data_IF_425335435269
#
_entry.id   IF_425335435269
#
_cell.length_a   1.000
_cell.length_b   1.000
_cell.length_c   1.000
_cell.angle_alpha   90.00
_cell.angle_beta   90.00
_cell.angle_gamma   90.00
#
_symmetry.space_group_name_H-M   'P 1'
#
loop_
_entity.id
_entity.type
_entity.pdbx_description
1 polymer ?
#
# COMPACT_ATOMS: atom_id res chain seq x y z
N UNK A 1 -13.70 -29.60 41.07
CA UNK A 1 -14.46 -30.40 40.37
C UNK A 1 -14.28 -30.93 38.86
N UNK A 2 -13.38 -30.79 38.72
CA UNK A 2 -12.55 -30.69 37.16
C UNK A 2 -11.53 -31.77 37.04
N UNK A 3 -10.91 -32.18 38.68
CA UNK A 3 -9.44 -33.10 38.53
C UNK A 3 -9.84 -34.23 38.57
N UNK A 4 -10.83 -34.56 38.70
CA UNK A 4 -10.92 -36.49 39.03
C UNK A 4 -11.41 -37.20 37.84
N UNK A 5 -11.99 -36.62 36.65
CA UNK A 5 -12.42 -37.63 35.65
C UNK A 5 -11.42 -37.72 34.36
N UNK A 6 -9.96 -36.90 34.75
CA UNK A 6 -9.15 -37.35 33.50
C UNK A 6 -8.88 -38.35 33.94
N UNK A 7 -8.23 -38.83 35.42
CA UNK A 7 -7.69 -39.82 35.80
C UNK A 7 -8.36 -41.50 35.60
N UNK A 8 -9.44 -41.36 35.62
CA UNK A 8 -10.21 -42.91 35.12
C UNK A 8 -10.12 -43.14 33.84
N UNK A 9 -9.22 -42.97 32.31
CA UNK A 9 -9.07 -42.74 31.81
C UNK A 9 -7.98 -43.63 31.25
N UNK A 10 -7.20 -44.35 31.83
CA UNK A 10 -5.81 -45.18 32.29
C UNK A 10 -5.69 -45.92 33.21
N UNK A 11 -7.10 -46.52 33.84
CA UNK A 11 -6.86 -47.77 34.69
C UNK A 11 -7.85 -48.66 34.64
N UNK A 12 -8.09 -49.50 33.84
CA UNK A 12 -9.23 -50.47 34.33
C UNK A 12 -9.32 -50.99 35.62
N UNK A 13 -9.89 -50.71 36.15
CA UNK A 13 -10.77 -51.58 37.45
C UNK A 13 -11.64 -52.52 37.00
N UNK A 14 -11.33 -53.56 37.62
CA UNK A 14 -12.08 -54.83 37.66
C UNK A 14 -13.30 -54.89 38.39
N UNK A 15 -14.45 -54.70 37.53
CA UNK A 15 -16.06 -55.30 38.61
C UNK A 15 -17.12 -54.90 38.41
N UNK A 16 -18.18 -55.62 37.42
CA UNK A 16 -19.29 -55.51 37.50
C UNK A 16 -19.72 -54.06 38.05
N UNK A 17 -20.56 -53.24 36.84
CA UNK A 17 -21.52 -52.03 36.68
C UNK A 17 -21.09 -51.11 35.80
N UNK A 18 -20.79 -51.43 34.35
CA UNK A 18 -19.62 -50.88 33.52
C UNK A 18 -20.99 -49.72 32.16
N UNK A 19 -22.67 -50.67 32.74
CA UNK A 19 -23.18 -50.47 31.46
C UNK A 19 -23.94 -49.03 31.66
N UNK A 20 -23.94 -48.22 32.55
CA UNK A 20 -24.60 -47.27 32.70
C UNK A 20 -24.14 -45.67 33.02
N UNK A 21 -22.83 -45.60 32.63
CA UNK A 21 -22.10 -44.73 32.51
C UNK A 21 -20.98 -43.92 31.21
N UNK A 22 -21.39 -45.04 30.33
CA UNK A 22 -20.65 -44.92 29.13
C UNK A 22 -21.96 -44.38 28.02
N UNK A 23 -23.23 -44.42 28.51
CA UNK A 23 -24.07 -43.67 27.51
C UNK A 23 -24.29 -42.20 27.28
N UNK A 24 -24.02 -41.82 28.27
CA UNK A 24 -23.86 -39.80 28.02
C UNK A 24 -22.52 -39.61 27.87
N UNK A 25 -21.65 -40.51 28.13
CA UNK A 25 -20.16 -39.93 27.64
C UNK A 25 -19.84 -40.28 26.19
N UNK A 26 -20.70 -41.49 25.83
CA UNK A 26 -21.19 -41.50 24.18
C UNK A 26 -21.78 -40.91 23.41
N UNK A 27 -22.88 -40.45 23.52
CA UNK A 27 -23.85 -39.41 23.34
C UNK A 27 -22.61 -37.50 23.40
N UNK A 28 -22.07 -37.38 24.19
CA UNK A 28 -21.24 -36.29 24.23
C UNK A 28 -20.19 -36.22 22.86
N UNK A 29 -20.24 -37.52 22.97
CA UNK A 29 -19.10 -37.48 22.23
C UNK A 29 -19.18 -37.47 20.96
N UNK A 30 -20.48 -38.41 20.81
CA UNK A 30 -20.87 -37.99 18.76
C UNK A 30 -21.54 -36.60 18.69
N UNK A 31 -21.84 -36.34 19.76
CA UNK A 31 -22.29 -34.69 19.14
C UNK A 31 -21.32 -33.67 18.98
N UNK A 32 -19.93 -33.76 19.60
CA UNK A 32 -19.04 -32.95 19.51
C UNK A 32 -18.58 -33.48 18.22
N UNK A 33 -18.68 -34.36 17.45
CA UNK A 33 -18.06 -34.93 16.14
C UNK A 33 -19.42 -34.16 15.28
N UNK A 34 -20.71 -34.49 15.57
CA UNK A 34 -21.75 -33.81 14.27
C UNK A 34 -21.61 -32.77 13.74
N UNK A 35 -22.17 -32.65 12.68
CA UNK A 35 -22.64 -31.73 11.38
C UNK A 35 -23.76 -31.26 11.31
N UNK A 36 -23.95 -30.22 11.14
CA UNK A 36 -25.37 -29.23 10.99
C UNK A 36 -25.23 -29.18 9.56
N UNK A 37 -26.30 -28.58 8.63
CA UNK A 37 -26.44 -28.64 7.56
C UNK A 37 -25.81 -27.02 7.34
N UNK A 38 -26.29 -26.17 7.68
CA UNK A 38 -26.05 -25.11 8.25
C UNK A 38 -24.38 -24.83 8.40
N UNK A 39 -23.81 -25.73 9.34
CA UNK A 39 -22.11 -25.00 9.79
C UNK A 39 -21.34 -25.85 8.40
N UNK A 40 -21.90 -27.06 7.70
CA UNK A 40 -21.37 -27.15 6.56
C UNK A 40 -21.17 -26.56 5.36
N UNK A 41 -22.69 -25.81 5.35
CA UNK A 41 -22.19 -24.85 4.25
C UNK A 41 -21.51 -23.33 4.56
N UNK A 42 -21.44 -22.94 5.95
CA UNK A 42 -20.66 -21.70 6.48
C UNK A 42 -19.47 -22.34 6.57
N UNK A 43 -18.73 -23.40 6.82
CA UNK A 43 -17.42 -24.06 6.49
C UNK A 43 -16.70 -24.26 5.20
N UNK A 44 -17.88 -24.34 4.37
CA UNK A 44 -17.33 -24.54 2.86
C UNK A 44 -17.56 -23.40 2.52
N UNK A 45 -18.42 -22.37 3.08
CA UNK A 45 -18.03 -20.76 2.43
C UNK A 45 -16.44 -20.40 2.42
N UNK A 46 -16.36 -20.53 4.20
CA UNK A 46 -15.39 -19.93 4.49
C UNK A 46 -13.93 -20.65 3.98
N UNK A 47 -13.88 -21.73 3.63
CA UNK A 47 -12.62 -22.16 2.83
C UNK A 47 -12.96 -21.69 1.10
N UNK A 48 -14.00 -21.39 0.32
CA UNK A 48 -14.39 -20.92 -0.30
C UNK A 48 -13.33 -19.59 -0.70
N UNK A 49 -13.94 -18.86 0.70
CA UNK A 49 -13.56 -17.45 0.37
C UNK A 49 -11.82 -16.95 0.94
N UNK A 50 -11.18 -18.34 1.80
CA UNK A 50 -9.99 -18.60 2.01
C UNK A 50 -9.23 -18.84 0.92
N UNK A 51 -9.67 -19.48 0.00
CA UNK A 51 -9.01 -19.79 -1.56
C UNK A 51 -9.08 -18.55 -3.00
N UNK A 52 -9.91 -18.18 -2.42
CA UNK A 52 -9.91 -16.09 -3.16
C UNK A 52 -9.07 -15.69 -2.62
N UNK A 53 -9.03 -15.83 -1.05
CA UNK A 53 -7.80 -14.70 -0.45
C UNK A 53 -6.34 -15.41 -1.44
N UNK A 54 -6.01 -16.61 -1.13
CA UNK A 54 -5.12 -17.32 -1.18
C UNK A 54 -4.53 -16.49 -2.81
N UNK A 55 -5.31 -16.84 -3.80
CA UNK A 55 -5.25 -16.11 -4.86
C UNK A 55 -4.44 -14.53 -5.19
N UNK A 56 -5.56 -13.98 -3.67
CA UNK A 56 -4.66 -12.52 -3.78
C UNK A 56 -2.96 -12.04 -3.30
N UNK A 57 -3.20 -13.02 -2.41
CA UNK A 57 -1.99 -12.97 -1.23
C UNK A 57 -0.71 -13.27 -2.25
N UNK A 58 -0.99 -14.49 -2.89
CA UNK A 58 0.66 -15.34 -3.67
C UNK A 58 0.43 -14.90 -5.03
N UNK A 59 -0.44 -14.41 -5.87
CA UNK A 59 -0.80 -13.97 -7.04
C UNK A 59 -0.15 -12.73 -7.07
N UNK A 60 -0.90 -11.33 -6.07
CA UNK A 60 -0.55 -10.03 -6.57
C UNK A 60 0.47 -9.49 -4.94
N UNK A 61 0.25 -10.11 -3.84
CA UNK A 61 0.85 -9.28 -2.76
C UNK A 61 2.40 -10.43 -2.65
N UNK A 62 2.94 -11.36 -2.86
CA UNK A 62 3.91 -12.33 -2.78
C UNK A 62 4.82 -11.80 -4.15
N UNK A 63 4.58 -10.77 -5.12
CA UNK A 63 5.03 -10.70 -6.31
C UNK A 63 5.84 -9.72 -6.15
N UNK A 64 5.67 -9.08 -5.23
CA UNK A 64 7.26 -7.68 -4.86
C UNK A 64 8.64 -8.72 -4.18
N UNK A 65 8.33 -9.62 -3.29
CA UNK A 65 9.17 -10.88 -2.49
C UNK A 65 9.77 -11.19 -3.81
N UNK A 66 8.91 -11.99 -5.07
CA UNK A 66 9.40 -12.94 -6.01
C UNK A 66 10.22 -11.63 -6.91
N UNK A 67 9.82 -10.46 -7.27
CA UNK A 67 11.03 -9.81 -7.91
C UNK A 67 11.84 -9.73 -6.76
N UNK A 68 12.06 -9.26 -5.72
CA UNK A 68 13.77 -9.11 -4.83
C UNK A 68 14.33 -10.29 -4.75
N UNK A 69 13.32 -11.53 -4.80
CA UNK A 69 14.25 -12.92 -5.01
C UNK A 69 14.67 -12.85 -6.44
N UNK A 70 14.49 -12.65 -7.59
CA UNK A 70 15.02 -12.71 -8.89
C UNK A 70 15.85 -11.11 -9.13
N UNK A 71 15.96 -10.27 -8.25
CA UNK A 71 17.01 -9.38 -8.01
C UNK A 71 18.48 -9.89 -8.05
N UNK A 72 18.38 -10.19 -6.61
CA UNK A 72 19.00 -11.04 -5.98
C UNK A 72 19.86 -12.60 -6.73
N UNK A 73 19.20 -12.73 -7.31
CA UNK A 73 19.65 -14.33 -7.83
C UNK A 73 20.64 -13.50 -9.48
N UNK A 74 20.11 -12.52 -9.65
CA UNK A 74 20.89 -11.97 -11.11
C UNK A 74 20.10 -12.17 -12.46
N UNK A 75 18.76 -12.58 -12.01
CA UNK A 75 18.21 -13.00 -13.39
C UNK A 75 17.25 -11.88 -14.08
N UNK A 76 16.94 -10.60 -12.98
CA UNK A 76 16.70 -9.56 -13.93
C UNK A 76 17.57 -8.84 -14.67
N UNK A 77 17.36 -8.25 -15.74
CA UNK A 77 17.73 -7.71 -16.92
C UNK A 77 17.93 -5.92 -16.72
N UNK A 78 18.89 -5.12 -16.73
CA UNK A 78 18.95 -3.47 -16.40
C UNK A 78 19.13 -3.24 -17.17
N UNK A 79 19.12 -1.98 -17.21
CA UNK A 79 20.22 -1.29 -18.10
C UNK A 79 21.08 -0.47 -18.09
N UNK A 80 22.24 -0.57 -18.10
CA UNK A 80 23.57 -0.05 -17.77
C UNK A 80 23.86 1.83 -18.50
N UNK A 81 23.10 2.27 -19.15
CA UNK A 81 22.82 3.51 -19.86
C UNK A 81 22.35 4.20 -18.57
N UNK A 82 22.59 5.13 -18.13
CA UNK A 82 22.06 6.90 -16.79
C UNK A 82 21.94 7.47 -17.75
N UNK A 83 21.03 7.82 -18.06
CA UNK A 83 20.47 8.99 -19.13
C UNK A 83 20.06 10.10 -18.05
N UNK A 84 20.33 11.01 -18.78
CA UNK A 84 20.15 12.53 -17.90
C UNK A 84 18.50 12.83 -17.62
N UNK A 85 18.68 13.25 -16.35
CA UNK A 85 17.37 13.12 -15.38
C UNK A 85 16.96 14.58 -14.93
N UNK A 86 15.61 14.39 -14.77
CA UNK A 86 15.18 15.84 -14.28
C UNK A 86 14.53 15.42 -12.68
N UNK A 87 14.68 15.58 -11.74
CA UNK A 87 13.72 15.47 -10.14
C UNK A 87 13.18 16.49 -10.27
N UNK A 88 11.55 16.32 -9.83
CA UNK A 88 10.47 17.08 -10.15
C UNK A 88 10.18 17.05 -8.22
N UNK A 89 9.85 18.56 -7.58
CA UNK A 89 9.48 18.77 -6.29
C UNK A 89 8.38 19.34 -6.51
N UNK A 90 7.47 19.48 -5.81
CA UNK A 90 6.35 20.36 -5.34
C UNK A 90 5.98 20.85 -3.98
N UNK A 91 6.40 22.37 -3.71
CA UNK A 91 6.47 22.72 -2.10
C UNK A 91 5.20 23.71 -1.65
N UNK A 92 5.00 23.34 -0.95
CA UNK A 92 3.78 24.39 -0.04
C UNK A 92 4.00 24.82 1.25
N UNK A 93 4.29 25.61 2.13
CA UNK A 93 4.91 25.48 2.84
C UNK A 93 5.83 24.35 3.91
N UNK A 94 6.76 23.85 3.34
CA UNK A 94 7.49 22.82 3.66
C UNK A 94 8.96 23.34 3.97
N UNK A 95 9.25 24.44 4.01
CA UNK A 95 10.57 24.97 5.07
C UNK A 95 11.41 24.02 5.47
N UNK A 96 10.68 23.33 6.67
CA UNK A 96 11.36 22.64 7.58
C UNK A 96 11.65 20.72 7.05
N UNK A 97 11.00 20.81 6.33
CA UNK A 97 10.82 19.26 5.62
C UNK A 97 12.09 19.70 4.26
N UNK A 98 12.26 20.65 3.53
CA UNK A 98 13.16 20.89 2.85
C UNK A 98 14.32 21.29 3.03
N UNK A 99 14.40 21.90 3.87
CA UNK A 99 16.02 21.64 4.82
C UNK A 99 16.05 20.56 5.38
N UNK A 100 15.67 19.32 5.24
CA UNK A 100 16.18 18.05 6.38
C UNK A 100 16.10 17.48 5.32
N UNK A 101 15.88 17.47 4.53
CA UNK A 101 15.11 15.97 2.89
C UNK A 101 15.60 16.37 1.63
N UNK A 102 15.80 17.74 1.47
CA UNK A 102 16.27 18.42 -0.03
C UNK A 102 17.65 18.08 -0.52
N UNK A 103 18.51 18.17 0.74
CA UNK A 103 19.73 17.54 0.39
C UNK A 103 20.12 16.13 0.34
N UNK A 104 19.38 14.98 0.76
CA UNK A 104 19.58 13.72 0.59
C UNK A 104 19.18 13.71 -1.26
N UNK A 105 18.04 14.46 -1.86
CA UNK A 105 17.80 14.67 -3.16
C UNK A 105 18.84 15.27 -4.27
N UNK A 106 19.93 16.24 -3.77
CA UNK A 106 20.64 17.14 -3.84
C UNK A 106 22.03 16.44 -4.02
N UNK A 107 21.93 15.49 -3.10
CA UNK A 107 23.45 14.72 -3.27
C UNK A 107 23.23 12.93 -3.84
N UNK A 108 22.58 12.70 -4.59
CA UNK A 108 22.40 11.30 -5.25
C UNK A 108 23.63 11.24 -6.03
N UNK A 109 24.42 9.78 -5.93
CA UNK A 109 25.38 9.50 -6.73
C UNK A 109 24.78 9.27 -8.51
N UNK A 110 24.31 10.47 -8.68
CA UNK A 110 23.91 10.24 -10.85
C UNK A 110 24.71 11.08 -11.48
N UNK A 111 25.23 10.57 -12.52
CA UNK A 111 26.42 11.68 -13.60
C UNK A 111 25.92 12.71 -13.53
N UNK A 112 24.37 12.81 -14.63
CA UNK A 112 23.82 13.97 -14.61
C UNK A 112 22.52 14.02 -14.55
N UNK A 113 22.43 15.02 -13.63
CA UNK A 113 20.71 15.72 -13.15
C UNK A 113 20.79 17.04 -12.68
N UNK A 114 19.18 17.26 -13.04
CA UNK A 114 18.53 18.65 -11.99
C UNK A 114 17.61 18.27 -11.41
N UNK A 115 17.87 19.15 -10.29
CA UNK A 115 16.64 19.24 -9.41
C UNK A 115 15.64 20.44 -9.41
N UNK A 116 14.42 20.51 -9.75
CA UNK A 116 13.28 21.55 -9.79
C UNK A 116 12.56 21.36 -8.70
N UNK A 117 12.48 22.60 -7.87
CA UNK A 117 11.36 22.54 -7.13
C UNK A 117 10.85 23.94 -6.95
N UNK A 118 8.95 23.53 -7.28
CA UNK A 118 8.20 24.83 -7.78
C UNK A 118 7.47 25.03 -6.20
N UNK A 119 7.74 26.19 -5.94
CA UNK A 119 7.23 27.19 -4.67
C UNK A 119 5.21 27.36 -5.09
N UNK A 120 4.89 26.78 -4.55
CA UNK A 120 3.15 26.61 -4.46
C UNK A 120 2.48 28.26 -3.85
N UNK A 121 3.30 28.89 -3.44
CA UNK A 121 2.76 30.01 -2.94
C UNK A 121 3.15 29.79 -1.00
N UNK A 122 3.85 29.29 -0.63
CA UNK A 122 4.60 29.44 0.30
C UNK A 122 4.50 30.65 1.14
N UNK A 123 4.57 30.54 2.49
CA UNK A 123 4.21 31.81 3.28
C UNK A 123 5.19 31.64 4.76
N UNK A 124 5.79 30.56 4.57
CA UNK A 124 7.21 30.32 5.42
C UNK A 124 8.49 30.81 4.89
N UNK A 125 9.47 30.16 5.50
CA UNK A 125 11.28 30.28 4.90
C UNK A 125 11.42 29.65 3.94
N UNK A 126 10.54 28.94 2.92
CA UNK A 126 10.86 28.05 2.21
C UNK A 126 11.22 28.40 0.65
N UNK A 127 10.64 29.98 0.15
CA UNK A 127 11.34 30.43 -0.54
C UNK A 127 12.71 31.31 -0.59
N UNK A 128 13.33 31.62 0.72
CA UNK A 128 14.47 31.70 1.42
C UNK A 128 15.51 30.73 1.35
N UNK A 129 15.07 29.22 1.68
CA UNK A 129 16.00 28.63 2.20
C UNK A 129 16.26 27.78 0.53
N UNK A 130 14.70 27.94 -0.70
CA UNK A 130 15.39 27.52 -1.78
C UNK A 130 16.54 28.43 -2.40
N UNK A 131 16.72 29.85 -2.20
CA UNK A 131 17.16 30.42 -2.80
C UNK A 131 18.68 30.06 -2.51
N UNK A 132 18.82 30.13 -1.19
CA UNK A 132 20.28 30.28 -0.31
C UNK A 132 20.74 28.64 -0.57
N UNK A 133 19.81 27.65 -1.53
CA UNK A 133 20.27 26.10 -1.68
C UNK A 133 20.70 25.93 -3.02
N UNK A 134 20.23 27.04 -4.19
CA UNK A 134 20.39 27.37 -5.27
C UNK A 134 21.49 27.86 -5.70
N UNK A 135 22.00 28.71 -4.59
CA UNK A 135 23.30 29.11 -4.50
C UNK A 135 24.26 27.86 -4.17
N UNK A 136 24.09 27.19 -3.68
CA UNK A 136 25.09 26.29 -3.19
C UNK A 136 25.31 24.92 -3.64
N UNK A 137 23.76 24.89 -4.80
CA UNK A 137 23.57 23.23 -5.66
C UNK A 137 23.64 23.66 -7.18
N UNK A 138 24.15 23.80 -8.38
CA UNK A 138 24.60 24.07 -9.33
C UNK A 138 23.44 23.56 -10.25
N UNK A 139 22.59 22.33 -9.97
CA UNK A 139 21.98 21.70 -10.25
C UNK A 139 20.44 21.57 -9.76
N UNK A 140 20.20 22.82 -8.77
CA UNK A 140 19.39 23.22 -8.22
C UNK A 140 18.20 24.31 -9.12
N UNK A 141 17.69 24.09 -9.62
CA UNK A 141 16.63 25.40 -9.76
C UNK A 141 14.84 25.51 -9.12
N UNK A 142 14.61 26.75 -8.72
CA UNK A 142 13.59 26.78 -8.13
C UNK A 142 12.86 27.65 -8.83
N UNK A 143 11.54 27.70 -8.79
CA UNK A 143 10.45 28.70 -9.47
C UNK A 143 9.16 28.78 -8.57
N UNK A 144 8.58 29.56 -8.80
CA UNK A 144 7.17 29.82 -8.03
C UNK A 144 5.65 29.27 -9.25
N UNK A 145 4.62 29.32 -8.59
CA UNK A 145 3.24 29.31 -9.13
C UNK A 145 2.98 31.28 -9.07
N UNK A 146 2.15 31.08 -9.98
CA UNK A 146 1.73 32.70 -10.08
C UNK A 146 0.75 32.68 -9.31
N UNK A 147 0.51 34.01 -7.96
CA UNK A 147 -0.64 34.35 -7.09
C UNK A 147 -2.18 34.10 -7.57
N UNK A 148 -2.06 35.31 -8.85
CA UNK A 148 -3.40 35.09 -9.88
C UNK A 148 -3.96 33.52 -10.33
N UNK A 149 -2.86 32.43 -10.57
CA UNK A 149 -3.76 31.54 -11.17
C UNK A 149 -5.05 31.04 -10.78
N UNK A 150 -6.17 31.02 -11.45
CA UNK A 150 -7.39 30.63 -10.98
C UNK A 150 -7.33 29.17 -11.78
N UNK A 151 -6.00 28.22 -11.87
CA UNK A 151 -6.39 26.65 -11.48
C UNK A 151 -6.82 26.31 -10.62
N UNK A 152 -7.73 24.96 -10.75
CA UNK A 152 -8.58 24.05 -9.78
C UNK A 152 -7.27 23.54 -8.81
N UNK A 153 -6.35 22.83 -9.32
CA UNK A 153 -5.44 22.43 -8.60
C UNK A 153 -4.13 22.90 -9.22
N UNK A 154 -3.78 23.84 -7.88
CA UNK A 154 -2.45 24.21 -7.58
C UNK A 154 -1.19 23.51 -7.93
N UNK A 155 -0.82 22.25 -7.15
CA UNK A 155 -0.09 21.37 -6.97
C UNK A 155 0.31 21.05 -8.63
N UNK A 156 -1.25 20.82 -9.55
CA UNK A 156 -0.86 20.09 -11.06
C UNK A 156 -0.76 21.13 -12.27
N UNK A 157 -0.91 22.67 -11.00
CA UNK A 157 -0.43 23.64 -12.10
C UNK A 157 1.29 23.71 -11.59
N UNK A 158 1.72 23.95 -10.52
CA UNK A 158 3.40 23.32 -10.09
C UNK A 158 3.74 22.24 -10.65
N UNK A 159 3.59 21.27 -10.18
CA UNK A 159 4.33 20.32 -11.88
C UNK A 159 3.96 20.52 -13.16
N UNK A 160 2.99 20.99 -13.21
CA UNK A 160 3.06 20.89 -14.72
C UNK A 160 4.59 22.01 -15.50
N UNK A 161 4.91 23.39 -14.53
CA UNK A 161 5.60 24.31 -14.12
C UNK A 161 6.83 23.56 -14.58
N UNK A 162 6.93 22.72 -13.34
CA UNK A 162 8.61 21.85 -13.48
C UNK A 162 9.07 20.98 -14.43
N UNK A 163 7.77 20.50 -14.85
CA UNK A 163 7.84 19.80 -16.31
C UNK A 163 7.84 20.16 -17.57
N UNK A 164 7.34 21.21 -17.79
CA UNK A 164 7.80 22.26 -19.03
C UNK A 164 9.16 22.97 -18.49
N UNK A 165 9.79 23.39 -17.60
CA UNK A 165 10.97 23.83 -16.94
C UNK A 165 12.13 22.79 -16.71
N UNK A 166 11.80 21.71 -16.88
CA UNK A 166 13.05 20.67 -17.05
C UNK A 166 13.51 20.23 -18.15
N UNK A 167 14.85 19.95 -18.75
CA UNK A 167 15.38 19.57 -19.91
C UNK A 167 15.81 18.47 -20.01
N UNK A 168 15.53 17.11 -19.58
CA UNK A 168 15.87 16.09 -19.54
C UNK A 168 14.25 15.10 -19.77
N UNK A 169 14.44 14.33 -20.64
CA UNK A 169 13.38 13.68 -21.22
C UNK A 169 13.03 12.48 -20.07
N UNK A 170 13.81 12.15 -18.90
CA UNK A 170 13.25 11.28 -17.76
C UNK A 170 13.28 12.36 -16.57
N UNK A 171 12.07 12.20 -16.37
CA UNK A 171 11.39 12.73 -14.97
C UNK A 171 11.32 12.27 -13.92
N UNK A 172 11.77 11.97 -12.59
CA UNK A 172 11.79 11.68 -11.34
C UNK A 172 10.71 12.22 -10.25
N UNK A 173 9.70 11.87 -10.08
CA UNK A 173 9.28 12.83 -8.58
C UNK A 173 8.93 12.37 -7.22
N UNK A 174 9.17 12.88 -6.43
CA UNK A 174 9.26 13.01 -5.25
C UNK A 174 7.93 14.14 -4.52
N UNK A 175 8.54 14.21 -2.98
CA UNK A 175 7.89 15.36 -2.50
C UNK A 175 8.46 16.00 -1.40
N UNK A 176 8.38 17.22 -1.38
CA UNK A 176 9.31 17.87 0.05
C UNK A 176 9.31 16.97 1.21
N UNK A 177 8.30 16.24 1.85
CA UNK A 177 8.57 15.67 2.95
C UNK A 177 9.28 14.29 2.87
N UNK A 178 9.44 13.70 1.77
CA UNK A 178 10.21 12.37 1.35
C UNK A 178 11.68 12.71 1.24
N UNK A 179 12.19 11.40 1.70
CA UNK A 179 13.88 11.51 1.74
C UNK A 179 14.34 9.82 0.97
N UNK A 180 15.28 10.29 0.18
CA UNK A 180 15.77 8.65 -0.42
C UNK A 180 16.13 7.84 0.81
N UNK A 181 15.95 6.83 0.73
CA UNK A 181 17.10 5.70 1.79
C UNK A 181 18.19 5.90 1.51
N UNK A 182 18.92 5.89 0.36
CA UNK A 182 20.11 6.00 -0.05
C UNK A 182 20.46 6.95 -0.99
N UNK A 183 21.75 7.06 -1.63
CA UNK A 183 22.01 8.09 -2.79
C UNK A 183 22.47 7.10 -3.68
N UNK A 184 21.62 6.10 -3.89
CA UNK A 184 22.21 5.58 -5.19
C UNK A 184 20.15 5.41 -5.53
N UNK A 185 19.39 5.95 -5.33
CA UNK A 185 17.91 5.69 -5.47
C UNK A 185 17.53 6.56 -7.01
N UNK A 186 18.64 7.38 -7.62
CA UNK A 186 18.25 8.01 -8.90
C UNK A 186 19.16 6.37 -9.61
N UNK A 187 19.46 6.39 -9.21
CA UNK A 187 20.37 5.04 -10.18
C UNK A 187 19.98 3.78 -10.47
N UNK A 188 19.37 3.04 -9.44
CA UNK A 188 18.48 2.42 -9.20
C UNK A 188 16.83 2.42 -10.03
N UNK A 189 16.01 3.59 -9.87
CA UNK A 189 15.28 4.22 -10.85
C UNK A 189 15.71 4.08 -12.37
N UNK A 190 16.62 4.84 -12.34
CA UNK A 190 17.13 4.68 -14.15
C UNK A 190 17.84 3.62 -14.82
N UNK A 191 18.13 2.27 -13.98
CA UNK A 191 18.43 1.00 -14.51
C UNK A 191 17.27 0.44 -15.01
N UNK A 192 16.47 0.78 -14.92
CA UNK A 192 14.66 0.33 -15.32
C UNK A 192 13.87 1.22 -16.80
N UNK A 193 14.62 2.37 -17.07
CA UNK A 193 14.79 3.08 -17.92
C UNK A 193 15.44 2.78 -19.72
N UNK A 194 14.59 1.64 -19.71
CA UNK A 194 15.13 0.86 -20.90
C UNK A 194 14.15 1.47 -22.65
N UNK A 195 14.08 1.29 -24.07
CA UNK A 195 13.45 1.86 -24.87
C UNK A 195 12.15 1.75 -24.70
N UNK A 196 11.65 0.84 -24.28
CA UNK A 196 10.55 0.26 -24.17
C UNK A 196 9.83 0.78 -22.70
N UNK A 197 10.33 1.50 -22.42
CA UNK A 197 9.73 1.80 -20.73
C UNK A 197 9.34 3.20 -20.86
N UNK A 198 8.27 3.25 -20.28
CA UNK A 198 7.60 5.04 -19.97
C UNK A 198 7.74 5.46 -18.53
N UNK A 199 7.11 4.41 -17.76
CA UNK A 199 6.70 4.22 -16.34
C UNK A 199 7.81 3.56 -15.74
N UNK A 200 8.06 4.02 -14.51
CA UNK A 200 8.89 3.36 -13.35
C UNK A 200 7.76 3.81 -12.04
N UNK A 201 7.35 3.04 -11.01
CA UNK A 201 7.06 2.74 -10.48
C UNK A 201 7.88 2.19 -8.88
N UNK A 202 7.96 2.85 -7.65
CA UNK A 202 8.82 2.52 -6.79
C UNK A 202 8.29 2.60 -5.79
N UNK A 203 8.62 1.66 -4.42
CA UNK A 203 8.05 1.71 -2.89
C UNK A 203 8.40 3.19 -2.20
N UNK A 204 7.46 3.20 -1.28
CA UNK A 204 7.41 4.25 -0.34
C UNK A 204 6.88 3.97 0.93
N UNK A 205 7.37 4.15 2.18
CA UNK A 205 7.05 3.76 3.49
C UNK A 205 7.11 5.05 4.11
N UNK A 206 7.16 4.73 5.88
CA UNK A 206 7.59 5.64 6.63
C UNK A 206 8.55 5.27 7.52
N UNK A 207 9.34 6.14 8.23
CA UNK A 207 9.94 6.16 9.08
C UNK A 207 9.62 5.44 10.31
N UNK A 208 10.39 4.76 11.11
CA UNK A 208 10.07 4.40 12.48
C UNK A 208 9.51 4.75 13.28
N UNK A 209 8.65 4.70 13.82
CA UNK A 209 7.99 5.73 15.14
C UNK A 209 7.32 4.80 16.21
N UNK A 210 7.77 4.82 17.27
CA UNK A 210 6.72 4.20 18.21
C UNK A 210 5.59 4.41 18.20
N UNK A 211 4.62 3.73 19.21
CA UNK A 211 2.72 3.89 18.71
C UNK A 211 2.44 3.01 17.90
N UNK A 212 0.95 2.80 18.31
CA UNK A 212 -0.08 2.09 17.46
C UNK A 212 -0.55 2.92 16.64
N UNK A 213 -0.34 4.31 16.34
CA UNK A 213 -0.89 4.91 15.37
C UNK A 213 0.08 4.84 14.10
N UNK A 214 1.27 4.70 14.70
CA UNK A 214 2.28 5.08 13.44
C UNK A 214 2.84 3.60 13.03
N UNK A 215 2.18 2.68 13.32
CA UNK A 215 1.90 0.98 12.87
C UNK A 215 0.78 1.15 12.36
N UNK A 216 -0.08 1.41 12.70
CA UNK A 216 -1.59 1.22 11.73
C UNK A 216 -1.18 2.27 10.27
N UNK A 217 -0.17 3.43 10.03
CA UNK A 217 -0.05 4.07 9.28
C UNK A 217 0.84 3.47 8.48
N UNK A 218 2.27 3.19 8.60
CA UNK A 218 3.04 2.12 8.12
C UNK A 218 2.30 1.19 7.46
N UNK A 219 1.28 -0.07 8.19
CA UNK A 219 1.05 -1.28 7.63
C UNK A 219 0.29 -0.57 6.41
N UNK A 220 -0.69 0.55 6.54
CA UNK A 220 -1.59 1.13 5.91
C UNK A 220 -0.86 1.38 4.39
N UNK A 221 0.13 2.09 4.41
CA UNK A 221 1.09 2.68 3.05
C UNK A 221 1.95 1.25 2.65
N UNK A 222 2.34 0.71 3.55
CA UNK A 222 2.78 -0.86 3.11
C UNK A 222 1.76 -1.96 2.21
N UNK A 223 0.75 -2.03 3.34
CA UNK A 223 -0.52 -2.53 1.90
C UNK A 223 -1.08 -1.98 0.77
N UNK A 224 -1.09 -0.75 1.15
CA UNK A 224 -1.28 -0.26 -0.29
C UNK A 224 -0.28 -0.35 -1.32
N UNK A 225 0.93 0.16 -0.82
CA UNK A 225 2.35 -0.03 -1.84
C UNK A 225 2.29 -1.75 -2.41
N UNK A 226 1.72 -2.60 -1.62
CA UNK A 226 1.75 -4.16 -2.09
C UNK A 226 0.64 -4.49 -3.35
N UNK A 227 -0.46 -3.77 -3.10
CA UNK A 227 -1.73 -3.38 -4.42
C UNK A 227 -1.04 -2.85 -5.20
N UNK A 228 -0.50 -1.34 -5.50
CA UNK A 228 -0.41 -0.70 -7.19
C UNK A 228 0.69 -1.56 -7.50
N UNK A 229 2.11 -1.86 -6.73
CA UNK A 229 2.98 -2.42 -7.29
C UNK A 229 2.97 -4.20 -7.33
N UNK A 230 2.29 -4.71 -6.99
CA UNK A 230 1.82 -6.00 -7.38
C UNK A 230 0.78 -5.75 -8.39
N UNK A 231 -0.18 -5.04 -8.75
CA UNK A 231 -0.83 -4.82 -9.90
C UNK A 231 0.27 -4.83 -11.08
N UNK A 232 1.27 -3.24 -11.13
CA UNK A 232 2.51 -3.19 -12.23
C UNK A 232 3.29 -4.61 -12.20
N UNK A 233 3.31 -5.12 -11.65
CA UNK A 233 4.24 -6.43 -11.75
C UNK A 233 3.48 -7.79 -12.05
N UNK A 234 2.21 -7.51 -11.96
CA UNK A 234 1.29 -8.56 -12.83
C UNK A 234 0.97 -8.04 -14.23
N UNK A 235 1.68 -6.95 -14.68
CA UNK A 235 1.23 -6.35 -15.65
C UNK A 235 -0.03 -5.81 -16.29
N UNK A 236 -0.26 -5.16 -15.56
CA UNK A 236 -1.40 -4.53 -15.21
C UNK A 236 -1.90 -3.07 -14.53
N UNK A 237 -0.60 -2.22 -14.43
CA UNK A 237 -0.46 -1.13 -13.73
C UNK A 237 -1.76 -0.05 -13.33
N UNK A 238 -2.14 0.30 -12.88
CA UNK A 238 -3.65 0.96 -12.21
C UNK A 238 -3.35 2.54 -11.97
N UNK A 239 -2.60 2.65 -10.79
CA UNK A 239 -1.78 4.25 -10.54
C UNK A 239 -0.11 3.64 -9.89
N UNK A 240 -0.30 4.96 -9.57
CA UNK A 240 1.22 5.62 -9.03
C UNK A 240 0.99 6.18 -8.02
N UNK A 241 2.11 6.38 -7.12
CA UNK A 241 2.27 7.70 -6.11
C UNK A 241 3.10 8.53 -6.65
N UNK A 242 3.02 9.82 -6.68
CA UNK A 242 4.28 10.76 -6.81
C UNK A 242 5.59 11.27 -5.49
N UNK A 243 5.75 10.31 -4.61
CA UNK A 243 6.34 10.44 -3.76
C UNK A 243 7.76 9.72 -4.12
N UNK A 244 7.25 8.37 -4.99
CA UNK A 244 8.54 7.90 -5.72
C UNK A 244 8.20 7.13 -7.21
N UNK A 245 8.03 7.77 -8.32
CA UNK A 245 7.17 7.42 -9.75
C UNK A 245 8.99 7.98 -10.52
N UNK A 246 8.84 7.56 -11.70
CA UNK A 246 9.19 8.30 -12.52
C UNK A 246 8.38 7.93 -14.21
N UNK A 247 8.34 9.12 -14.83
CA UNK A 247 8.28 9.08 -16.30
C UNK A 247 8.54 9.59 -17.10
N UNK A 248 8.77 9.46 -18.98
CA UNK A 248 9.07 10.06 -19.92
C UNK A 248 8.40 11.67 -19.83
N UNK A 249 9.08 12.63 -20.29
CA UNK A 249 8.69 13.70 -20.44
C UNK A 249 7.85 14.04 -21.97
N UNK A 250 8.30 13.35 -22.84
CA UNK A 250 7.22 13.35 -23.91
C UNK A 250 5.92 12.47 -23.83
N UNK A 251 5.80 11.58 -23.22
CA UNK A 251 4.53 11.19 -22.52
C UNK A 251 3.37 12.21 -21.60
N UNK A 252 3.47 12.98 -20.86
CA UNK A 252 3.18 13.87 -20.01
C UNK A 252 2.60 14.72 -21.40
N UNK A 253 3.42 15.18 -22.55
CA UNK A 253 2.83 16.16 -23.40
C UNK A 253 2.09 15.58 -24.86
N UNK A 254 2.19 14.09 -24.46
CA UNK A 254 1.77 13.48 -25.67
C UNK A 254 0.04 13.18 -25.20
N UNK A 255 -0.22 12.62 -23.62
CA UNK A 255 -1.16 13.15 -23.02
C UNK A 255 -1.94 14.59 -22.96
N UNK A 256 -1.31 15.75 -22.85
CA UNK A 256 -2.18 16.86 -22.66
C UNK A 256 -1.92 17.30 -21.42
N UNK A 257 -0.96 16.70 -20.63
CA UNK A 257 -0.91 17.01 -19.50
C UNK A 257 -2.04 16.11 -18.35
N UNK A 258 -2.37 17.25 -17.69
CA UNK A 258 -3.65 16.98 -16.24
C UNK A 258 -4.81 17.36 -17.29
N UNK A 259 -4.87 17.40 -18.25
CA UNK A 259 -6.11 18.12 -18.94
C UNK A 259 -6.95 17.14 -19.22
N UNK A 260 -7.44 15.70 -18.69
CA UNK A 260 -8.45 15.30 -18.66
C UNK A 260 -9.46 14.91 -17.12
N UNK A 261 -8.47 15.62 -16.46
CA UNK A 261 -8.96 15.69 -15.02
C UNK A 261 -8.39 17.03 -13.92
N UNK A 262 -8.21 17.95 -15.18
CA UNK A 262 -8.20 19.26 -14.41
C UNK A 262 -9.33 19.98 -13.84
N UNK A 263 -10.36 19.42 -13.03
CA UNK A 263 -11.48 19.56 -12.93
C UNK A 263 -11.32 18.90 -11.20
N UNK A 264 -10.74 18.21 -11.11
CA UNK A 264 -10.25 17.38 -9.71
C UNK A 264 -9.26 18.46 -9.24
N UNK A 265 -9.03 18.73 -7.65
CA UNK A 265 -7.88 19.13 -7.46
C UNK A 265 -6.77 17.69 -6.98
N UNK A 266 -7.03 17.08 -7.02
CA UNK A 266 -6.27 15.73 -6.65
C UNK A 266 -6.20 15.12 -8.16
N UNK A 267 -5.56 13.92 -8.25
CA UNK A 267 -5.03 12.64 -9.25
C UNK A 267 -4.41 13.16 -9.95
N UNK A 268 -2.93 13.69 -9.79
CA UNK A 268 -1.62 15.15 -10.67
C UNK A 268 -0.65 13.17 -10.45
N UNK A 269 -1.24 11.85 -9.31
CA UNK A 269 -0.03 11.30 -9.59
C UNK A 269 -0.69 9.87 -10.10
N UNK A 270 -1.99 9.54 -9.28
CA UNK A 270 -2.34 7.98 -9.38
C UNK A 270 -3.71 8.03 -11.03
N UNK A 271 -4.45 9.11 -11.28
CA UNK A 271 -5.28 9.39 -12.47
C UNK A 271 -4.12 9.18 -13.75
N UNK A 272 -3.62 9.72 -13.48
CA UNK A 272 -2.01 10.32 -14.40
C UNK A 272 -1.86 8.93 -15.15
N UNK A 273 -0.97 8.33 -14.33
CA UNK A 273 -0.33 7.05 -13.84
C UNK A 273 -1.52 5.95 -14.64
N UNK A 274 -2.98 6.34 -14.16
CA UNK A 274 -3.79 5.11 -14.52
C UNK A 274 -3.99 5.84 -16.05
N UNK A 275 -4.15 6.77 -16.75
CA UNK A 275 -4.43 7.00 -18.16
C UNK A 275 -3.15 6.45 -18.91
N UNK A 276 -2.34 6.47 -18.47
CA UNK A 276 -0.79 6.44 -18.98
C UNK A 276 -0.15 5.10 -19.23
N UNK A 277 0.04 4.39 -17.88
CA UNK A 277 0.79 2.99 -17.67
C UNK A 277 0.13 1.60 -18.06
N UNK A 278 0.80 1.11 -18.72
CA UNK A 278 0.42 -0.06 -19.95
C UNK A 278 1.47 -1.32 -18.46
N UNK A 279 1.07 -2.70 -18.95
CA UNK A 279 1.51 -3.73 -18.91
C UNK A 279 3.19 -3.97 -19.65
N UNK A 280 3.40 -3.60 -20.35
CA UNK A 280 4.24 -2.97 -21.58
C UNK A 280 5.59 -2.09 -21.30
N UNK A 281 4.36 -1.09 -20.82
CA UNK A 281 5.61 0.22 -20.62
C UNK A 281 5.81 0.75 -19.10
N UNK A 282 5.51 0.19 -18.19
CA UNK A 282 5.88 0.25 -16.71
C UNK A 282 6.27 -0.96 -16.40
N UNK A 283 7.43 -0.23 -15.55
CA UNK A 283 8.24 -1.27 -14.70
C UNK A 283 8.08 -0.93 -13.58
N UNK A 284 8.82 -1.66 -12.41
CA UNK A 284 8.95 -1.51 -10.97
C UNK A 284 10.31 -1.59 -10.28
N UNK A 285 10.34 -1.07 -9.53
CA UNK A 285 11.71 -0.97 -8.85
C UNK A 285 11.29 -0.90 -7.35
N UNK A 286 12.02 -2.07 -6.80
CA UNK A 286 11.64 -2.86 -5.49
C UNK A 286 12.85 -2.73 -4.71
N UNK A 287 13.68 -2.47 -4.88
CA UNK A 287 14.82 -2.65 -3.90
C UNK A 287 15.49 -1.59 -3.20
N UNK A 288 15.92 -1.92 -1.65
CA UNK A 288 15.51 -1.30 -0.46
C UNK A 288 16.05 0.47 -0.65
N UNK A 289 17.12 -0.04 -1.89
CA UNK A 289 18.24 1.49 -1.50
C UNK A 289 17.74 2.34 -2.19
N UNK A 290 16.19 2.12 -3.19
CA UNK A 290 15.67 2.76 -4.18
C UNK A 290 13.92 3.05 -3.56
N UNK A 291 14.31 2.89 -2.27
CA UNK A 291 12.75 3.11 -1.24
C UNK A 291 12.70 4.61 -1.16
N UNK A 292 11.47 5.48 -0.59
CA UNK A 292 11.85 6.60 -0.44
C UNK A 292 10.86 6.50 1.20
N UNK A 293 11.40 7.37 2.19
CA UNK A 293 10.72 7.57 3.32
C UNK A 293 10.02 8.76 3.79
N UNK A 294 9.02 8.49 4.10
CA UNK A 294 8.22 10.03 5.41
C UNK A 294 8.43 9.80 6.32
N UNK A 295 8.59 11.24 7.10
CA UNK A 295 8.32 11.12 8.40
C UNK A 295 6.78 10.41 9.03
N UNK A 296 7.07 10.04 10.46
CA UNK A 296 6.04 9.80 10.84
C UNK A 296 4.63 10.73 10.90
N UNK A 297 3.78 10.45 10.45
CA UNK A 297 2.11 11.27 10.55
C UNK A 297 2.24 11.86 12.33
N UNK A 298 2.02 12.80 12.49
CA UNK A 298 1.81 13.44 13.78
C UNK A 298 -0.02 13.65 13.79
N UNK A 299 -0.32 13.73 12.84
CA UNK A 299 -1.80 14.12 13.24
C UNK A 299 -2.83 12.97 12.43
N UNK A 300 -3.66 12.64 13.25
CA UNK A 300 -4.68 11.44 12.48
C UNK A 300 -5.68 12.02 11.66
N UNK A 301 -5.40 13.52 11.44
CA UNK A 301 -6.77 14.50 10.44
C UNK A 301 -5.70 14.24 9.25
N UNK A 302 -4.53 14.28 9.31
CA UNK A 302 -3.31 14.24 7.97
C UNK A 302 -3.83 12.96 7.04
N UNK A 303 -3.41 11.86 7.92
CA UNK A 303 -3.51 10.46 6.96
C UNK A 303 -4.79 10.56 6.66
N UNK A 304 -5.67 10.78 7.59
CA UNK A 304 -7.26 10.82 7.01
C UNK A 304 -7.64 11.26 5.30
N UNK A 305 -7.01 13.06 5.70
CA UNK A 305 -6.88 13.89 4.57
C UNK A 305 -6.29 13.12 3.32
N UNK A 306 -5.03 12.12 3.25
CA UNK A 306 -4.48 11.42 2.30
C UNK A 306 -5.30 10.18 1.20
N UNK A 307 -6.08 9.67 2.61
CA UNK A 307 -7.06 8.74 1.91
C UNK A 307 -8.32 9.37 1.28
N UNK A 308 -8.86 10.14 2.04
CA UNK A 308 -9.85 10.63 1.49
C UNK A 308 -9.46 11.21 0.12
N UNK A 309 -8.21 11.58 -0.26
CA UNK A 309 -7.85 11.89 -1.81
C UNK A 309 -7.82 10.80 -2.26
N UNK A 310 -7.54 9.84 -2.13
CA UNK A 310 -7.08 8.54 -3.39
C UNK A 310 -8.95 8.04 -3.29
N UNK A 311 -9.27 8.02 -2.46
CA UNK A 311 -10.96 7.43 -2.43
C UNK A 311 -11.42 8.53 -3.56
N UNK A 312 -11.41 9.95 -3.36
CA UNK A 312 -11.93 10.54 -4.48
C UNK A 312 -11.53 10.66 -5.91
N UNK A 313 -10.50 10.00 -6.04
CA UNK A 313 -9.58 10.09 -7.27
C UNK A 313 -10.28 9.03 -8.37
N UNK A 314 -9.81 7.76 -6.91
CA UNK A 314 -10.56 6.25 -7.45
C UNK A 314 -11.34 5.97 -8.28
N UNK A 315 -12.91 6.65 -7.86
CA UNK A 315 -13.63 6.65 -8.94
C UNK A 315 -13.71 6.95 -10.22
N UNK A 316 -12.69 7.41 -10.70
CA UNK A 316 -12.33 8.00 -12.08
C UNK A 316 -11.16 6.64 -12.73
N UNK A 317 -10.41 5.78 -11.70
CA UNK A 317 -9.86 4.77 -12.61
C UNK A 317 -10.88 4.22 -13.64
N UNK A 318 -10.04 3.99 -14.70
CA UNK A 318 -10.10 2.91 -15.72
C UNK A 318 -9.45 1.83 -15.30
N UNK A 319 -10.43 0.77 -15.78
CA UNK A 319 -10.42 -0.92 -15.91
C UNK A 319 -10.51 -1.83 -14.54
N UNK A 320 -10.72 -3.05 -14.40
CA UNK A 320 -11.47 -4.00 -13.43
C UNK A 320 -10.59 -3.66 -12.21
N UNK A 321 -9.22 -3.53 -12.15
CA UNK A 321 -8.79 -3.68 -10.93
C UNK A 321 -9.22 -2.68 -9.73
N UNK A 322 -9.74 -1.60 -9.78
CA UNK A 322 -10.43 -1.10 -8.93
C UNK A 322 -11.99 -2.18 -8.15
N UNK A 323 -12.63 -2.66 -9.08
CA UNK A 323 -13.17 -3.67 -8.82
C UNK A 323 -12.96 -4.72 -7.85
N UNK A 324 -12.08 -5.48 -8.47
CA UNK A 324 -11.16 -6.66 -7.99
C UNK A 324 -10.77 -6.56 -6.71
N UNK A 325 -9.56 -5.11 -6.36
CA UNK A 325 -9.32 -4.41 -5.31
C UNK A 325 -11.08 -4.38 -3.91
N UNK A 326 -11.73 -4.39 -4.81
CA UNK A 326 -13.04 -4.13 -3.97
C UNK A 326 -13.74 -5.64 -3.55
N UNK A 327 -13.60 -6.27 -4.22
CA UNK A 327 -14.19 -7.72 -4.23
C UNK A 327 -12.89 -8.15 -3.24
N UNK A 328 -11.32 -8.03 -2.96
CA UNK A 328 -10.48 -8.81 -1.99
C UNK A 328 -10.63 -8.22 -0.56
N UNK A 329 -11.16 -7.06 -0.67
CA UNK A 329 -11.50 -5.58 0.60
C UNK A 329 -13.07 -6.90 1.09
N UNK A 330 -13.82 -6.62 0.22
CA UNK A 330 -14.87 -7.79 1.11
C UNK A 330 -14.49 -9.12 1.10
N UNK A 331 -14.38 -9.88 0.18
CA UNK A 331 -13.36 -10.94 0.63
C UNK A 331 -12.97 -10.76 2.55
N UNK A 332 -12.24 -10.28 2.39
CA UNK A 332 -11.70 -10.17 4.13
C UNK A 332 -12.50 -10.05 4.63
N UNK A 333 -13.45 -9.05 4.72
CA UNK A 333 -14.75 -8.69 6.27
C UNK A 333 -15.71 -9.98 6.00
N UNK A 334 -15.90 -10.35 4.68
CA UNK A 334 -16.91 -11.82 4.41
C UNK A 334 -16.60 -13.16 5.23
N UNK A 335 -14.69 -13.43 5.04
CA UNK A 335 -14.08 -14.60 5.43
C UNK A 335 -14.13 -14.20 7.31
N UNK A 336 -13.82 -13.04 8.06
CA UNK A 336 -13.88 -12.60 9.16
C UNK A 336 -15.59 -12.92 10.10
N UNK A 337 -16.81 -12.56 9.39
CA UNK A 337 -17.98 -12.82 9.50
C UNK A 337 -18.52 -14.38 9.15
N UNK A 338 -18.00 -14.66 8.33
CA UNK A 338 -17.94 -16.78 8.36
C UNK A 338 -16.96 -16.98 9.20
N UNK A 339 -16.23 -16.80 9.39
CA UNK A 339 -15.76 -17.31 10.65
C UNK A 339 -16.11 -17.01 12.05
N UNK A 340 -16.58 -16.09 12.47
CA UNK A 340 -17.23 -15.44 13.66
C UNK A 340 -18.29 -16.10 13.61
N UNK A 341 -19.38 -15.92 12.81
CA UNK A 341 -20.52 -17.08 12.89
C UNK A 341 -20.13 -18.47 12.91
N UNK A 342 -19.20 -19.53 12.13
CA UNK A 342 -19.19 -20.79 12.02
C UNK A 342 -18.95 -20.73 13.35
N UNK A 343 -18.20 -20.76 14.43
CA UNK A 343 -17.11 -20.48 15.84
C UNK A 343 -18.30 -21.03 16.61
N UNK A 344 -19.04 -19.47 16.25
CA UNK A 344 -20.39 -19.00 17.33
C UNK A 344 -21.41 -20.26 17.28
N UNK A 345 -21.85 -20.15 16.10
CA UNK A 345 -22.82 -21.85 15.69
C UNK A 345 -22.47 -22.76 16.57
N UNK A 346 -20.98 -23.14 16.16
CA UNK A 346 -20.49 -24.36 16.37
C UNK A 346 -20.24 -24.65 17.92
N UNK A 347 -19.91 -23.37 18.20
CA UNK A 347 -20.22 -23.03 19.95
C UNK A 347 -21.13 -23.62 20.82
N UNK A 348 -22.26 -22.60 20.31
CA UNK A 348 -23.80 -22.64 20.63
C UNK A 348 -24.72 -24.22 20.61
N UNK A 349 -24.13 -24.96 19.82
CA UNK A 349 -24.66 -26.22 19.42
C UNK A 349 -23.71 -27.20 20.14
N UNK A 350 -22.64 -27.23 20.69
CA UNK A 350 -21.65 -28.01 21.88
C UNK A 350 -20.89 -28.83 20.13
N UNK A 351 -20.48 -28.52 18.71
CA UNK A 351 -19.82 -28.88 18.00
C UNK A 351 -18.54 -28.72 17.80
N UNK A 352 -17.34 -29.42 18.56
CA UNK A 352 -16.41 -28.65 18.82
C UNK A 352 -15.35 -29.21 17.69
N UNK A 353 -15.71 -29.90 16.78
CA UNK A 353 -15.16 -30.49 15.76
C UNK A 353 -15.16 -29.22 14.69
N UNK A 354 -16.35 -28.41 14.19
CA UNK A 354 -16.30 -27.78 13.52
C UNK A 354 -15.80 -26.26 13.62
N UNK A 355 -16.17 -26.30 15.42
CA UNK A 355 -14.78 -25.01 15.55
C UNK A 355 -13.41 -25.04 15.84
N UNK A 356 -13.13 -25.97 16.07
CA UNK A 356 -11.61 -26.54 15.59
C UNK A 356 -11.19 -26.60 13.53
N UNK A 357 -12.33 -26.82 12.99
CA UNK A 357 -11.95 -26.78 11.68
C UNK A 357 -12.00 -25.12 11.04
N UNK A 358 -12.72 -24.62 11.65
CA UNK A 358 -13.46 -23.17 11.06
C UNK A 358 -11.89 -22.17 11.74
N UNK A 359 -11.41 -23.00 12.86
CA UNK A 359 -10.49 -22.02 13.87
C UNK A 359 -9.04 -22.43 12.83
N UNK A 360 -8.87 -23.63 12.38
CA UNK A 360 -7.58 -24.02 11.68
C UNK A 360 -7.56 -22.95 10.04
N UNK A 361 -9.04 -23.15 9.59
CA UNK A 361 -9.16 -21.99 8.32
C UNK A 361 -8.57 -20.84 8.38
N UNK A 362 -8.56 -20.29 9.84
CA UNK A 362 -8.30 -18.99 10.15
C UNK A 362 -7.08 -18.46 10.74
N UNK A 363 -6.50 -19.77 11.19
CA UNK A 363 -4.84 -20.16 11.53
C UNK A 363 -4.19 -20.04 10.09
N UNK A 364 -4.05 -20.90 9.00
CA UNK A 364 -3.90 -20.88 7.84
C UNK A 364 -3.87 -19.76 7.12
N UNK A 365 -4.89 -19.16 7.17
CA UNK A 365 -5.01 -17.88 6.66
C UNK A 365 -4.27 -16.43 7.01
N UNK A 366 -4.28 -16.25 8.71
CA UNK A 366 -3.68 -15.29 9.74
C UNK A 366 -1.66 -15.68 8.98
N UNK A 367 -1.58 -17.30 9.07
CA UNK A 367 0.03 -17.48 8.72
C UNK A 367 0.11 -17.24 7.12
N UNK A 368 -0.62 -17.45 6.26
CA UNK A 368 -0.01 -16.71 5.14
C UNK A 368 0.08 -15.52 4.64
N UNK A 369 -1.11 -14.59 5.33
CA UNK A 369 -0.56 -13.14 5.56
C UNK A 369 0.95 -12.46 5.65
N UNK A 370 0.91 -13.27 7.31
CA UNK A 370 1.92 -12.86 8.15
C UNK A 370 3.10 -13.04 7.83
N UNK A 371 3.14 -14.12 6.40
CA UNK A 371 4.14 -14.33 6.10
C UNK A 371 4.56 -13.41 4.97
N UNK A 372 4.02 -13.53 4.07
CA UNK A 372 3.78 -12.94 2.58
C UNK A 372 3.89 -11.14 3.38
N UNK A 373 3.35 -10.77 4.52
CA UNK A 373 3.54 -8.85 4.83
C UNK A 373 4.86 -8.80 5.69
N UNK A 374 4.73 -9.42 6.25
CA UNK A 374 6.20 -9.51 7.33
C UNK A 374 7.30 -9.30 6.20
N UNK A 375 7.78 -10.52 5.60
CA UNK A 375 8.72 -10.71 4.57
C UNK A 375 8.34 -9.86 3.75
N UNK A 376 7.73 -8.91 2.75
CA UNK A 376 7.87 -7.87 2.13
C UNK A 376 8.18 -6.30 2.95
N UNK A 377 7.39 -6.24 4.06
CA UNK A 377 7.99 -5.34 5.44
C UNK A 377 9.83 -5.10 5.53
N UNK A 378 10.05 -6.65 5.85
CA UNK A 378 11.85 -6.45 6.35
C UNK A 378 12.49 -6.28 4.71
N UNK A 379 11.83 -6.74 3.77
CA UNK A 379 13.35 -6.46 2.46
C UNK A 379 12.78 -5.16 2.03
N UNK A 380 11.55 -4.24 2.21
CA UNK A 380 11.61 -3.26 1.97
C UNK A 380 12.51 -2.03 3.41
N UNK A 381 12.40 -2.68 4.41
CA UNK A 381 13.16 -2.01 5.33
C UNK A 381 12.13 -1.47 6.27
N UNK A 382 10.98 -1.71 6.77
CA UNK A 382 10.10 -1.27 7.49
C UNK A 382 10.59 -1.67 8.72
N UNK A 383 9.96 -0.60 9.38
CA UNK A 383 10.72 -1.41 11.37
C UNK A 383 9.70 -2.03 11.83
N UNK A 384 8.90 -2.27 11.45
CA UNK A 384 7.86 -2.73 12.37
C UNK A 384 7.37 -4.54 12.09
N UNK A 385 7.16 -5.48 12.80
CA UNK A 385 6.61 -6.51 12.57
C UNK A 385 5.09 -6.65 12.91
N UNK A 386 4.18 -7.01 11.99
CA UNK A 386 3.15 -7.41 12.35
C UNK A 386 1.80 -8.48 12.35
N UNK A 387 2.75 -9.52 13.41
CA UNK A 387 2.06 -10.68 13.79
C UNK A 387 1.37 -11.17 14.78
N UNK A 388 1.51 -10.06 15.62
CA UNK A 388 -0.12 -9.94 16.24
C UNK A 388 -0.79 -9.04 15.99
N UNK A 389 -0.50 -7.85 15.52
CA UNK A 389 -1.30 -6.69 15.40
C UNK A 389 -1.78 -7.14 13.74
N UNK A 390 -1.31 -7.70 12.76
CA UNK A 390 -1.85 -8.54 11.62
C UNK A 390 -3.57 -8.60 11.77
N UNK A 391 -3.97 -9.28 12.50
CA UNK A 391 -5.47 -9.52 12.59
C UNK A 391 -6.46 -8.73 12.75
N UNK A 392 -6.04 -7.70 13.50
CA UNK A 392 -6.78 -6.17 14.24
C UNK A 392 -6.59 -5.15 12.68
N UNK A 393 -5.41 -5.37 12.48
CA UNK A 393 -5.12 -4.20 11.13
C UNK A 393 -5.74 -4.58 9.76
N UNK A 394 -6.08 -6.42 9.83
CA UNK A 394 -6.47 -6.77 8.95
C UNK A 394 -8.47 -6.74 8.78
N UNK A 395 -8.55 -6.34 9.73
CA UNK A 395 -10.45 -6.17 10.15
C UNK A 395 -10.43 -4.32 9.92
N UNK A 396 -9.76 -3.87 11.19
CA UNK A 396 -9.78 -2.22 10.75
C UNK A 396 -10.06 -1.80 10.11
N UNK A 397 -8.73 -1.66 9.04
CA UNK A 397 -8.45 -1.02 7.52
C UNK A 397 -9.60 -0.65 6.68
N UNK A 398 -10.38 -2.05 6.42
CA UNK A 398 -11.32 -2.58 5.66
C UNK A 398 -12.75 -1.59 6.34
N UNK A 399 -12.94 -1.48 7.38
CA UNK A 399 -13.69 -0.44 8.34
C UNK A 399 -13.27 1.03 8.38
N UNK A 400 -11.98 1.21 8.55
CA UNK A 400 -12.07 2.49 8.08
C UNK A 400 -12.18 3.08 6.83
N UNK A 401 -11.70 2.37 5.79
CA UNK A 401 -11.85 3.16 4.89
C UNK A 401 -13.62 2.84 3.92
N UNK A 402 -14.24 2.37 4.53
CA UNK A 402 -15.58 2.51 4.55
C UNK A 402 -16.30 3.55 5.35
N UNK A 403 -15.49 3.95 6.25
CA UNK A 403 -16.14 5.15 7.18
C UNK A 403 -15.28 6.42 6.62
N UNK A 404 -14.19 6.70 5.91
CA UNK A 404 -13.80 7.47 5.28
C UNK A 404 -14.55 7.65 3.92
N UNK A 405 -15.34 6.77 3.40
CA UNK A 405 -15.93 6.87 2.09
C UNK A 405 -16.77 7.69 2.00
N UNK A 406 -18.31 7.17 3.43
CA UNK A 406 -19.36 7.50 3.82
C UNK A 406 -18.83 8.92 4.16
N UNK A 407 -18.04 9.33 5.22
CA UNK A 407 -17.50 10.92 5.56
C UNK A 407 -17.45 11.66 4.14
N UNK A 408 -16.84 11.15 2.93
CA UNK A 408 -16.83 11.58 2.08
C UNK A 408 -18.22 11.78 1.15
N UNK A 409 -18.96 11.19 1.58
CA UNK A 409 -20.48 11.13 0.52
C UNK A 409 -20.79 12.16 1.36
N UNK A 410 -21.15 12.57 2.64
CA UNK A 410 -21.66 13.66 3.86
C UNK A 410 -20.87 14.89 3.27
N UNK A 411 -19.48 15.24 3.01
CA UNK A 411 -18.60 16.35 2.12
C UNK A 411 -19.08 17.11 1.21
N UNK A 412 -19.80 16.06 0.11
CA UNK A 412 -20.13 16.20 -1.15
C UNK A 412 -19.03 16.50 -2.33
N UNK A 413 -19.40 16.40 -3.86
CA UNK A 413 -18.25 16.70 -4.86
C UNK A 413 -17.83 17.98 -4.80
N UNK A 414 -18.18 18.67 -4.28
CA UNK A 414 -17.20 20.34 -4.30
C UNK A 414 -16.34 20.59 -3.70
N UNK A 415 -16.00 19.61 -2.43
CA UNK A 415 -14.42 19.80 -2.10
C UNK A 415 -13.15 19.28 -2.81
N UNK A 416 -13.36 18.43 -3.89
CA UNK A 416 -12.60 18.16 -4.72
C UNK A 416 -12.49 18.69 -6.35
N UNK A 417 -13.74 19.28 -6.53
CA UNK A 417 -13.74 20.22 -7.60
C UNK A 417 -13.85 21.57 -7.63
N UNK A 418 -13.48 22.48 -8.54
CA UNK A 418 -13.81 24.19 -8.25
C UNK A 418 -14.99 24.86 -8.13
N UNK A 419 -15.04 25.50 -7.19
CA UNK A 419 -15.71 26.21 -6.67
C UNK A 419 -16.22 27.11 -8.07
#
# INVERSE_FOLDING_TARGET
MFSENLFMFLFPAKGKNMYLCDTKNSSYIMEAFAFNSVEVILLSATLLVLIIQSFYYFGLYNRIHARNKALKSGELHFTQELPPLSVIICAKNESENLRKFLPAVLEQDYPQYEVIVINDGSTDESEDLLSALEEKYDHLYHSFTPENSRYISRKKLALTLGIKASKHEWLVFTEANCKPVSNQWLRLMARNFTPRTDVVLGYYGYEYAKGWFNRLVAFDALFHSLRYLGWALAGSPYMGIGRNMAYRKSLFFEQKGFSAHLNLQRGDDDLFINQVAKGFNTKVETALDATVRLEPVEWRKDWIEEKISYIATSSYYKGSQQVVNGLETMSRLLFHALFLGTTLLAILNFHWLVAGLAFLLWMIREVMQAVIINRTAKEQGEGWKYYLTLPLFDFLLPLQNFKVKLYRLYRGKSDFMRR
#
